data_IF_550443478368
#
_entry.id   IF_550443478368
#
_cell.length_a   1.000
_cell.length_b   1.000
_cell.length_c   1.000
_cell.angle_alpha   90.00
_cell.angle_beta   90.00
_cell.angle_gamma   90.00
#
_symmetry.space_group_name_H-M   'P 1'
#
loop_
_entity.id
_entity.type
_entity.pdbx_description
1 polymer ?
#
# COMPACT_ATOMS: atom_id res chain seq x y z
N UNK A 1 19.29 -1.87 9.20
CA UNK A 1 18.11 -2.52 8.49
C UNK A 1 18.03 -4.01 9.23
N UNK A 2 17.91 -4.10 10.21
CA UNK A 2 17.40 -5.72 11.04
C UNK A 2 15.84 -5.97 10.56
N UNK A 3 15.31 -4.99 9.73
CA UNK A 3 13.53 -5.42 9.37
C UNK A 3 12.86 -6.21 8.67
N UNK A 4 14.41 -7.57 8.08
CA UNK A 4 13.91 -7.69 6.81
C UNK A 4 13.81 -9.59 7.55
N UNK A 5 14.84 -9.40 8.50
CA UNK A 5 15.39 -10.75 9.02
C UNK A 5 14.48 -11.77 9.57
N UNK A 6 13.41 -11.59 9.94
CA UNK A 6 12.25 -12.08 10.84
C UNK A 6 11.06 -12.21 10.22
N UNK A 7 11.17 -12.22 8.79
CA UNK A 7 10.07 -12.83 7.82
C UNK A 7 10.71 -14.00 7.38
N UNK A 8 9.92 -15.46 7.21
CA UNK A 8 10.10 -16.18 6.54
C UNK A 8 10.21 -16.09 5.42
N UNK A 9 10.43 -14.97 4.85
CA UNK A 9 10.67 -14.86 3.15
C UNK A 9 11.90 -15.05 3.09
N UNK A 10 12.41 -15.95 2.93
CA UNK A 10 13.80 -16.82 2.29
C UNK A 10 13.78 -15.78 1.30
N UNK A 11 13.71 -14.80 0.23
CA UNK A 11 14.08 -14.48 -1.15
C UNK A 11 15.58 -14.93 -0.97
N UNK A 12 15.90 -16.19 -1.70
CA UNK A 12 17.34 -16.12 -1.96
C UNK A 12 18.31 -15.93 -1.14
N UNK A 13 19.11 -17.20 0.01
CA UNK A 13 20.22 -17.54 0.28
C UNK A 13 21.14 -19.08 -0.34
N UNK A 14 20.58 -18.57 -1.52
CA UNK A 14 21.39 -20.10 -2.66
C UNK A 14 22.57 -19.08 -3.05
N UNK A 15 22.70 -18.20 -3.03
CA UNK A 15 23.12 -17.49 -3.69
C UNK A 15 23.90 -16.06 -3.13
N UNK A 16 25.16 -16.84 -1.99
CA UNK A 16 26.10 -15.77 -1.61
C UNK A 16 25.33 -14.28 -1.04
N UNK A 17 24.38 -13.86 -0.52
CA UNK A 17 24.13 -12.95 -0.24
C UNK A 17 23.41 -11.73 -1.15
N UNK A 18 23.24 -12.25 -2.79
CA UNK A 18 23.52 -10.76 -3.68
C UNK A 18 21.56 -11.08 -3.99
N UNK A 19 21.21 -9.74 -3.81
CA UNK A 19 19.83 -9.47 -4.30
C UNK A 19 20.25 -9.67 -6.10
N UNK A 20 18.78 -10.03 -6.26
CA UNK A 20 18.66 -9.98 -7.60
C UNK A 20 18.72 -9.10 -8.89
N UNK A 21 19.11 -8.72 -9.99
CA UNK A 21 19.24 -7.68 -10.48
C UNK A 21 18.26 -7.72 -11.32
N UNK A 22 17.49 -5.91 -11.20
CA UNK A 22 16.53 -5.51 -12.53
C UNK A 22 16.91 -4.38 -13.58
N UNK A 23 16.35 -4.48 -13.78
CA UNK A 23 16.30 -3.17 -15.21
C UNK A 23 16.46 -1.87 -15.06
N UNK A 24 16.81 -1.64 -13.38
CA UNK A 24 17.19 -0.23 -12.98
C UNK A 24 18.98 -0.72 -12.22
N UNK A 25 19.61 -2.03 -12.15
CA UNK A 25 20.01 -2.19 -11.55
C UNK A 25 21.80 -1.61 -11.40
N UNK A 26 21.98 -2.32 -13.09
CA UNK A 26 23.02 -0.90 -13.80
C UNK A 26 23.11 0.52 -13.48
N UNK A 27 22.03 0.97 -13.45
CA UNK A 27 22.12 2.45 -13.68
C UNK A 27 22.52 2.90 -11.89
N UNK A 28 21.63 2.02 -11.21
CA UNK A 28 21.40 2.68 -9.99
C UNK A 28 23.20 2.32 -9.40
N UNK A 29 23.53 1.40 -9.86
CA UNK A 29 24.99 0.82 -9.15
C UNK A 29 25.92 1.86 -9.94
N UNK A 30 26.25 2.43 -11.42
CA UNK A 30 26.87 3.14 -11.59
C UNK A 30 26.83 4.52 -11.29
N UNK A 31 25.45 5.33 -10.34
CA UNK A 31 25.09 6.14 -9.35
C UNK A 31 25.85 5.98 -7.89
N UNK A 32 26.27 4.74 -7.88
CA UNK A 32 26.49 4.30 -6.52
C UNK A 32 25.29 4.02 -5.39
N UNK A 33 24.47 4.50 -6.17
CA UNK A 33 23.18 4.24 -4.57
C UNK A 33 23.12 2.75 -4.17
N UNK A 34 23.47 1.76 -5.57
CA UNK A 34 23.47 0.04 -5.35
C UNK A 34 25.07 -0.16 -5.20
N UNK A 35 25.11 -1.12 -4.34
CA UNK A 35 26.22 -1.76 -4.56
C UNK A 35 26.71 -2.65 -5.43
N UNK A 36 28.02 -3.54 -5.62
CA UNK A 36 27.71 -4.34 -6.92
C UNK A 36 26.76 -5.76 -6.69
N UNK A 37 26.15 -5.94 -5.03
CA UNK A 37 25.65 -7.24 -4.80
C UNK A 37 24.38 -6.74 -4.92
N UNK A 38 23.66 -5.49 -6.06
CA UNK A 38 22.57 -5.01 -5.74
C UNK A 38 21.64 -4.45 -4.50
N UNK A 39 22.21 -4.36 -3.30
CA UNK A 39 22.06 -3.62 -1.98
C UNK A 39 22.26 -2.64 -1.81
N UNK A 40 21.25 -1.81 -1.33
CA UNK A 40 21.14 -0.40 -0.79
C UNK A 40 22.78 0.10 -0.62
N UNK A 41 23.58 0.78 -0.79
CA UNK A 41 25.16 1.25 -0.41
C UNK A 41 24.69 2.50 0.46
N UNK A 42 24.87 1.85 1.65
CA UNK A 42 24.30 2.66 3.10
C UNK A 42 26.01 4.03 2.92
N UNK A 43 26.79 3.86 2.12
CA UNK A 43 27.85 4.82 2.48
C UNK A 43 28.23 5.19 1.65
N UNK A 44 26.94 5.59 0.78
CA UNK A 44 26.43 7.11 -0.32
C UNK A 44 25.54 7.56 -0.07
N UNK A 45 24.58 6.54 0.95
CA UNK A 45 23.62 7.85 1.53
C UNK A 45 23.83 8.65 2.83
N UNK A 46 25.29 8.06 3.49
CA UNK A 46 25.48 8.95 4.56
C UNK A 46 26.64 9.58 3.92
N UNK A 47 27.33 9.37 2.97
CA UNK A 47 28.46 10.52 2.18
C UNK A 47 27.90 11.94 1.57
N UNK A 48 26.50 11.91 0.97
CA UNK A 48 25.52 12.53 1.10
C UNK A 48 24.40 13.43 1.95
N UNK A 49 24.15 13.11 3.17
CA UNK A 49 23.45 13.01 4.04
C UNK A 49 22.14 12.72 3.83
N UNK A 50 21.99 11.64 3.43
CA UNK A 50 20.68 11.07 3.24
C UNK A 50 20.25 10.02 4.66
N UNK A 51 19.53 10.18 4.87
CA UNK A 51 19.12 8.63 5.74
C UNK A 51 18.57 7.32 5.21
N UNK A 52 19.71 6.62 5.11
CA UNK A 52 19.41 4.87 4.47
C UNK A 52 18.27 4.53 5.24
N UNK A 53 17.24 4.78 5.96
CA UNK A 53 16.29 4.41 6.51
C UNK A 53 15.08 5.60 5.95
N UNK A 54 15.24 6.39 5.23
CA UNK A 54 14.32 7.01 4.30
C UNK A 54 14.29 7.11 2.88
N UNK A 55 14.91 5.92 2.18
CA UNK A 55 15.49 6.30 1.14
C UNK A 55 14.68 6.87 -0.17
N UNK A 56 13.39 6.95 0.06
CA UNK A 56 12.32 7.21 -0.87
C UNK A 56 11.77 8.35 -0.74
N UNK A 57 12.20 9.21 0.55
CA UNK A 57 11.84 10.80 1.00
C UNK A 57 12.15 11.63 0.75
N UNK A 58 13.83 11.28 0.43
CA UNK A 58 14.66 12.63 0.66
C UNK A 58 15.03 12.69 -0.73
N UNK A 59 15.00 12.18 -2.02
CA UNK A 59 15.07 11.95 -3.07
C UNK A 59 14.02 12.09 -4.06
N UNK A 60 13.88 13.52 -3.89
CA UNK A 60 13.08 14.08 -5.32
C UNK A 60 13.55 13.97 -6.72
N UNK A 61 14.53 13.12 -7.05
CA UNK A 61 14.90 13.15 -8.20
C UNK A 61 14.48 12.05 -9.24
N UNK A 62 15.81 11.50 -10.57
CA UNK A 62 15.55 10.98 -11.15
C UNK A 62 16.23 8.89 -10.50
N UNK A 63 16.63 9.18 -9.82
CA UNK A 63 17.73 8.36 -9.05
C UNK A 63 16.26 7.61 -8.30
N UNK A 64 15.62 8.53 -6.90
CA UNK A 64 14.32 8.10 -6.44
C UNK A 64 13.29 7.10 -7.76
N UNK A 65 13.22 7.32 -8.84
CA UNK A 65 12.47 6.71 -9.70
C UNK A 65 12.66 5.34 -9.51
N UNK A 66 14.37 5.16 -10.39
CA UNK A 66 14.90 4.17 -10.68
C UNK A 66 15.11 3.25 -9.51
N UNK A 67 15.51 3.64 -8.01
CA UNK A 67 15.07 2.87 -6.89
C UNK A 67 14.00 2.15 -6.02
N UNK A 68 12.82 3.48 -6.73
CA UNK A 68 11.14 2.65 -6.49
C UNK A 68 10.89 1.87 -7.35
N UNK A 69 11.10 2.02 -8.52
CA UNK A 69 10.98 1.02 -9.61
C UNK A 69 12.13 -0.32 -9.42
N UNK A 70 13.52 -0.03 -9.37
CA UNK A 70 13.65 -1.37 -8.54
C UNK A 70 13.59 -2.08 -7.53
N UNK A 71 12.93 -1.48 -6.82
CA UNK A 71 12.54 -2.46 -5.40
C UNK A 71 10.87 -3.50 -6.00
N UNK A 72 10.30 -2.35 -6.52
CA UNK A 72 8.94 -2.65 -7.60
C UNK A 72 9.08 -3.89 -8.06
N UNK A 73 10.28 -4.02 -8.88
CA UNK A 73 10.35 -4.99 -10.10
C UNK A 73 11.00 -6.04 -8.95
N UNK A 74 11.83 -6.36 -8.24
CA UNK A 74 11.93 -7.21 -7.05
C UNK A 74 10.48 -7.84 -6.46
N UNK A 75 9.55 -7.00 -5.87
CA UNK A 75 8.24 -7.41 -5.83
C UNK A 75 8.05 -8.44 -6.83
N UNK A 76 7.34 -7.72 -7.98
CA UNK A 76 7.03 -8.30 -8.93
C UNK A 76 7.45 -9.59 -9.25
N UNK A 77 9.01 -10.22 -8.94
CA UNK A 77 9.39 -11.17 -8.99
C UNK A 77 9.32 -12.06 -7.92
N UNK A 78 8.86 -11.53 -6.76
CA UNK A 78 8.46 -12.27 -5.47
C UNK A 78 6.75 -12.99 -5.64
N UNK A 79 6.18 -11.92 -5.98
CA UNK A 79 4.94 -12.42 -6.02
C UNK A 79 4.13 -13.17 -7.30
N UNK A 80 5.41 -13.43 -8.24
CA UNK A 80 5.11 -14.30 -9.36
C UNK A 80 5.44 -16.03 -9.15
N UNK A 81 6.28 -15.91 -7.78
CA UNK A 81 6.68 -17.14 -7.65
C UNK A 81 5.41 -17.74 -6.21
N UNK A 82 4.56 -16.44 -5.65
CA UNK A 82 3.36 -16.72 -4.68
C UNK A 82 2.26 -16.93 -5.26
N UNK A 83 1.58 -17.63 -4.58
CA UNK A 83 0.18 -17.35 -4.45
C UNK A 83 -0.40 -16.14 -4.26
N UNK A 84 -0.74 -15.28 -5.07
CA UNK A 84 -1.67 -14.20 -4.99
C UNK A 84 -2.91 -14.28 -4.94
N UNK A 85 -3.73 -13.82 -3.77
CA UNK A 85 -5.20 -14.29 -3.40
C UNK A 85 -5.95 -12.81 -3.53
N UNK A 86 -7.41 -12.70 -3.67
CA UNK A 86 -8.30 -11.79 -3.80
C UNK A 86 -8.36 -11.68 -2.24
N UNK A 87 -8.47 -10.60 -1.07
CA UNK A 87 -8.92 -10.28 0.39
C UNK A 87 -10.50 -10.75 0.10
N UNK A 88 -11.33 -10.09 -0.94
CA UNK A 88 -12.81 -10.42 -0.28
C UNK A 88 -12.58 -12.06 -0.78
N UNK A 89 -12.18 -13.02 -1.33
CA UNK A 89 -11.89 -14.21 -1.00
C UNK A 89 -11.78 -14.79 -0.19
N UNK A 90 -10.91 -14.37 0.45
CA UNK A 90 -10.47 -14.63 1.99
C UNK A 90 -10.56 -14.22 3.06
N UNK A 91 -12.06 -13.31 2.96
CA UNK A 91 -12.80 -13.00 3.59
C UNK A 91 -14.25 -14.05 3.96
N UNK A 92 -14.41 -14.60 2.83
CA UNK A 92 -15.10 -15.69 3.14
C UNK A 92 -15.29 -16.63 4.26
N UNK A 93 -16.40 -16.89 5.10
CA UNK A 93 -16.15 -17.48 6.49
C UNK A 93 -15.17 -18.76 6.67
N UNK A 94 -15.75 -19.56 5.53
CA UNK A 94 -14.81 -20.65 5.83
C UNK A 94 -13.32 -20.53 5.74
N UNK A 95 -12.70 -19.64 5.22
CA UNK A 95 -11.32 -19.69 5.63
C UNK A 95 -10.60 -18.84 6.75
N UNK A 96 -11.38 -18.13 7.34
CA UNK A 96 -11.07 -17.50 8.64
C UNK A 96 -11.43 -18.53 9.90
N UNK A 97 -11.93 -19.64 9.51
CA UNK A 97 -12.29 -21.18 10.93
C UNK A 97 -11.22 -21.83 10.77
N UNK A 98 -10.69 -21.74 9.19
CA UNK A 98 -9.73 -22.92 9.03
C UNK A 98 -8.07 -22.23 9.62
N UNK A 99 -7.92 -21.10 10.00
CA UNK A 99 -7.08 -20.23 10.56
C UNK A 99 -5.89 -20.00 9.95
N UNK A 100 -5.86 -20.30 8.34
CA UNK A 100 -4.74 -20.72 7.18
C UNK A 100 -4.80 -19.05 6.91
N UNK A 101 -4.84 -18.24 7.09
CA UNK A 101 -5.30 -17.07 6.33
C UNK A 101 -3.72 -16.08 6.72
N UNK A 102 -2.78 -16.19 7.84
CA UNK A 102 -1.88 -15.84 8.48
C UNK A 102 -0.82 -16.31 7.34
N UNK A 103 0.16 -15.09 7.68
CA UNK A 103 1.45 -15.05 6.03
C UNK A 103 0.80 -15.37 4.55
N UNK A 104 -0.67 -15.63 4.16
CA UNK A 104 -1.04 -15.11 2.81
C UNK A 104 -0.92 -13.86 2.56
N UNK A 105 0.05 -13.99 1.31
CA UNK A 105 -0.07 -13.09 0.24
C UNK A 105 -1.17 -12.54 -0.12
N UNK A 106 -1.76 -10.97 -0.04
CA UNK A 106 -2.92 -11.25 -1.00
C UNK A 106 -3.38 -9.59 -1.10
N UNK A 107 -4.07 -9.18 -2.58
CA UNK A 107 -4.21 -7.68 -2.94
C UNK A 107 -5.71 -7.26 -2.64
N UNK A 108 -6.15 -6.15 -2.49
CA UNK A 108 -7.43 -5.24 -2.37
C UNK A 108 -7.25 -4.60 -3.45
N UNK A 109 -8.66 -4.22 -3.89
CA UNK A 109 -8.92 -2.64 -4.89
C UNK A 109 -9.70 -2.36 -4.47
N UNK A 110 -10.12 -1.47 -3.14
CA UNK A 110 -11.10 -0.81 -2.88
C UNK A 110 -11.19 1.20 -2.47
N UNK A 111 -12.15 1.56 -2.07
CA UNK A 111 -12.39 2.51 -1.41
C UNK A 111 -11.52 2.30 0.29
N UNK A 112 -10.36 2.95 0.61
CA UNK A 112 -10.45 2.78 1.97
C UNK A 112 -9.99 4.52 2.80
N UNK A 113 -10.53 3.87 4.19
CA UNK A 113 -10.16 4.92 4.76
C UNK A 113 -8.70 4.96 5.31
N UNK A 114 -7.76 6.20 5.91
CA UNK A 114 -7.26 6.64 6.66
C UNK A 114 -6.55 8.11 7.22
N UNK A 115 -5.35 8.11 7.68
CA UNK A 115 -4.80 9.51 8.31
C UNK A 115 -3.72 9.76 7.42
N UNK A 116 -3.36 10.85 7.02
CA UNK A 116 -2.14 11.87 6.81
C UNK A 116 -1.16 11.57 8.07
N UNK A 117 -0.34 10.90 7.87
CA UNK A 117 1.09 11.26 9.04
C UNK A 117 1.66 12.54 9.07
N UNK A 118 2.07 12.70 10.43
CA UNK A 118 2.33 14.53 10.37
C UNK A 118 3.34 14.70 9.75
N UNK A 119 3.47 16.02 8.96
CA UNK A 119 4.78 16.22 8.52
C UNK A 119 5.49 17.13 9.35
N UNK A 120 6.95 17.44 9.00
CA UNK A 120 7.60 16.78 8.44
C UNK A 120 7.92 14.66 9.01
N UNK A 121 7.68 14.30 7.81
CA UNK A 121 7.99 12.56 8.41
C UNK A 121 9.47 12.19 9.04
N UNK A 122 9.54 12.05 10.30
CA UNK A 122 11.21 11.42 11.10
C UNK A 122 10.81 10.26 10.98
N UNK A 123 11.99 9.45 11.39
CA UNK A 123 12.27 8.43 12.35
C UNK A 123 10.89 7.88 13.69
N UNK A 124 10.98 9.29 14.32
CA UNK A 124 9.89 9.41 14.98
C UNK A 124 8.30 9.38 14.83
N UNK A 125 8.39 9.48 13.78
CA UNK A 125 6.88 9.76 12.94
C UNK A 125 5.87 8.61 13.01
N UNK A 126 5.11 8.13 13.95
CA UNK A 126 4.49 6.15 14.17
C UNK A 126 3.73 6.37 12.72
N UNK A 127 3.77 5.33 12.45
CA UNK A 127 3.16 4.37 11.45
C UNK A 127 1.66 5.34 11.24
N UNK A 128 0.83 5.09 10.19
CA UNK A 128 -0.22 5.41 9.74
C UNK A 128 -1.20 3.95 8.91
N UNK A 129 -2.39 4.51 9.29
CA UNK A 129 -3.22 3.15 8.81
C UNK A 129 -3.96 3.31 8.12
N UNK A 130 -3.84 2.42 6.67
CA UNK A 130 -5.32 2.54 5.72
C UNK A 130 -6.22 1.34 6.06
N UNK A 131 -7.18 2.09 6.45
CA UNK A 131 -8.46 0.53 6.82
C UNK A 131 -9.73 0.47 5.72
N UNK A 132 -10.46 -0.42 6.44
CA UNK A 132 -11.71 -0.44 5.52
C UNK A 132 -12.93 -1.66 7.11
N UNK A 133 -14.28 -1.05 7.19
CA UNK A 133 -15.10 -1.38 7.84
C UNK A 133 -16.18 -2.16 6.91
N UNK A 134 -16.35 -3.61 7.22
CA UNK A 134 -17.63 -4.42 6.47
C UNK A 134 -17.53 -5.57 7.31
N UNK A 135 -18.95 -5.08 8.11
CA UNK A 135 -19.32 -6.08 9.17
C UNK A 135 -19.68 -7.97 8.56
N UNK A 136 -18.64 -8.28 9.03
CA UNK A 136 -17.84 -8.96 10.65
C UNK A 136 -16.67 -8.53 10.65
N UNK A 137 -15.92 -7.93 9.57
CA UNK A 137 -14.74 -7.46 9.95
C UNK A 137 -14.14 -5.73 9.61
N UNK A 138 -12.83 -5.94 10.36
CA UNK A 138 -11.90 -4.73 10.26
C UNK A 138 -10.63 -5.36 9.79
N UNK A 139 -11.06 -4.29 8.76
CA UNK A 139 -9.72 -4.75 8.02
C UNK A 139 -8.46 -3.75 8.02
N UNK A 140 -6.92 -3.92 8.37
CA UNK A 140 -6.13 -2.57 8.34
C UNK A 140 -5.11 -3.10 8.00
N UNK A 141 -4.48 -1.85 7.02
CA UNK A 141 -2.93 -1.62 6.71
C UNK A 141 -1.73 -1.20 7.59
N UNK A 142 -1.02 -1.46 8.29
CA UNK A 142 -0.36 -1.01 8.68
C UNK A 142 0.98 -0.09 7.92
N UNK A 143 0.75 1.13 7.94
CA UNK A 143 1.57 2.24 6.50
C UNK A 143 3.11 2.55 7.47
N UNK A 144 4.08 2.19 7.21
CA UNK A 144 5.29 2.83 7.63
C UNK A 144 5.26 4.13 6.86
N UNK A 145 5.17 5.20 7.24
CA UNK A 145 5.20 6.34 6.64
C UNK A 145 6.22 7.01 6.06
N UNK A 146 7.85 6.52 6.55
CA UNK A 146 9.27 6.09 6.29
C UNK A 146 9.42 5.83 4.94
N UNK A 147 8.66 4.80 4.50
CA UNK A 147 8.85 4.27 3.11
C UNK A 147 7.73 4.72 1.82
N UNK A 148 7.10 6.62 2.02
CA UNK A 148 6.55 6.70 1.42
C UNK A 148 7.08 7.37 0.22
N UNK A 149 6.39 7.17 -0.79
CA UNK A 149 7.17 7.49 -2.05
C UNK A 149 7.19 8.70 -2.83
N UNK A 150 6.19 9.50 -2.45
CA UNK A 150 5.75 10.71 -2.54
C UNK A 150 5.09 11.92 -1.96
N UNK A 151 4.88 13.12 -1.68
CA UNK A 151 4.08 14.13 -0.75
C UNK A 151 2.63 13.79 -1.59
N UNK A 152 2.35 13.62 -2.86
CA UNK A 152 1.02 13.34 -2.69
C UNK A 152 0.49 12.14 -2.57
N UNK A 153 1.49 10.89 -2.41
CA UNK A 153 0.76 9.83 -1.53
C UNK A 153 0.65 10.27 -0.12
N UNK A 154 1.56 10.81 0.60
CA UNK A 154 1.00 11.45 2.00
C UNK A 154 -0.02 12.06 2.14
N UNK A 155 -0.74 12.68 0.90
CA UNK A 155 -1.70 13.82 1.34
C UNK A 155 -3.08 12.47 1.01
N UNK A 156 -2.94 12.23 0.07
CA UNK A 156 -3.91 10.75 -0.46
C UNK A 156 -4.40 10.15 0.66
N UNK A 157 -3.31 9.78 1.47
CA UNK A 157 -3.65 9.25 3.21
C UNK A 157 -4.60 9.44 4.20
N UNK A 158 -4.67 10.82 3.78
CA UNK A 158 -5.90 11.22 4.63
C UNK A 158 -7.25 11.70 4.13
N UNK A 159 -7.11 11.19 3.36
CA UNK A 159 -8.54 11.09 2.49
C UNK A 159 -9.57 9.65 2.43
N UNK A 160 -10.46 9.02 1.95
CA UNK A 160 -11.12 8.28 1.55
C UNK A 160 -10.52 8.05 0.07
N UNK A 161 -9.73 7.62 -0.25
CA UNK A 161 -9.38 7.08 -1.83
C UNK A 161 -9.42 5.65 -1.86
N UNK A 162 -9.40 5.39 -3.65
CA UNK A 162 -9.33 4.28 -3.96
C UNK A 162 -8.02 3.78 -4.20
N UNK A 163 -7.81 2.68 -3.57
CA UNK A 163 -6.12 2.03 -3.43
C UNK A 163 -6.32 0.77 -4.00
N UNK A 164 -5.02 0.27 -5.01
CA UNK A 164 -4.68 -0.90 -5.01
C UNK A 164 -3.53 -1.23 -3.99
N UNK A 165 -4.04 -2.16 -3.27
CA UNK A 165 -2.45 -2.38 -2.09
C UNK A 165 -2.38 -4.09 -2.29
N UNK A 166 -1.45 -4.43 -1.90
CA UNK A 166 -0.62 -5.49 -2.07
C UNK A 166 0.07 -5.62 -0.58
N UNK A 167 -0.58 -6.85 0.27
CA UNK A 167 0.43 -6.92 1.65
C UNK A 167 -0.19 -8.50 2.41
N UNK A 168 0.96 -8.76 3.00
CA UNK A 168 0.82 -10.10 3.96
C UNK A 168 0.12 -9.95 5.21
N UNK A 169 -0.96 -10.83 5.38
CA UNK A 169 -1.91 -11.03 6.84
C UNK A 169 -1.22 -11.56 7.56
N UNK A 170 -0.53 -10.54 9.16
CA UNK A 170 -0.02 -11.07 9.85
C UNK A 170 -0.74 -11.44 11.03
N UNK A 171 -1.62 -10.68 10.80
CA UNK A 171 -2.61 -10.91 12.37
C UNK A 171 -3.98 -10.94 12.03
N UNK A 172 -4.63 -11.80 12.99
CA UNK A 172 -6.54 -12.10 13.11
C UNK A 172 -6.51 -11.98 14.28
N UNK A 173 -7.54 -11.32 14.77
CA UNK A 173 -7.76 -10.84 16.42
C UNK A 173 -9.40 -10.33 16.50
N UNK A 174 -9.87 -10.09 17.62
CA UNK A 174 -10.99 -8.89 18.01
C UNK A 174 -11.12 -8.08 18.10
N UNK A 175 -11.48 -6.62 17.69
CA UNK A 175 -11.37 -5.19 18.14
C UNK A 175 -12.92 -5.04 18.72
N UNK A 176 -12.91 -3.89 19.47
CA UNK A 176 -14.47 -3.85 19.58
C UNK A 176 -14.07 -2.07 19.05
N UNK A 177 -15.40 -1.66 18.25
CA UNK A 177 -15.18 -0.34 17.67
C UNK A 177 -16.98 0.31 17.57
N UNK A 178 -16.61 1.33 18.37
CA UNK A 178 -18.31 2.09 18.52
C UNK A 178 -19.49 1.06 18.91
N UNK A 179 -18.97 0.30 20.05
CA UNK A 179 -19.72 -0.91 20.67
C UNK A 179 -19.66 -1.99 20.00
N UNK A 180 -19.22 -2.51 18.71
CA UNK A 180 -19.55 -3.07 17.82
C UNK A 180 -18.46 -3.65 17.92
N UNK A 181 -18.15 -5.71 18.00
CA UNK A 181 -16.84 -6.21 18.33
C UNK A 181 -16.77 -7.00 16.34
N UNK A 182 -15.79 -6.46 15.95
CA UNK A 182 -15.38 -7.26 14.45
C UNK A 182 -14.69 -7.99 14.53
N UNK A 183 -14.04 -8.98 13.51
CA UNK A 183 -12.74 -9.61 13.43
C UNK A 183 -11.42 -8.97 12.42
N UNK A 184 -10.92 -8.54 13.80
CA UNK A 184 -9.41 -7.70 13.22
C UNK A 184 -8.69 -8.29 12.47
N UNK A 185 -8.45 -7.74 11.69
CA UNK A 185 -7.09 -8.68 9.95
C UNK A 185 -6.14 -7.28 9.93
N UNK A 186 -4.87 -7.68 10.83
CA UNK A 186 -3.62 -6.83 10.27
C UNK A 186 -3.19 -7.13 8.83
N UNK A 187 -2.47 -6.19 8.18
CA UNK A 187 -2.08 -6.84 7.14
C UNK A 187 -0.81 -5.49 7.35
N UNK A 188 0.41 -6.46 6.74
CA UNK A 188 1.72 -5.43 6.38
C UNK A 188 1.49 -4.82 5.04
N UNK A 189 1.51 -3.92 4.39
CA UNK A 189 1.68 -3.42 3.24
C UNK A 189 3.25 -3.93 2.53
N UNK A 190 2.92 -4.50 1.21
CA UNK A 190 4.32 -4.32 0.88
C UNK A 190 4.16 -3.38 -0.87
N UNK A 191 3.39 -3.07 -1.48
CA UNK A 191 3.22 -2.08 -2.23
C UNK A 191 1.81 -1.36 -2.29
N UNK A 192 1.41 -0.47 -2.72
CA UNK A 192 0.03 0.18 -2.32
C UNK A 192 0.13 1.37 -3.68
N UNK A 193 -0.83 1.81 -4.29
CA UNK A 193 -0.71 3.02 -5.29
C UNK A 193 -2.35 3.11 -5.74
N UNK A 194 -2.70 3.91 -6.56
CA UNK A 194 -4.20 4.48 -7.09
C UNK A 194 -4.14 3.28 -8.58
N UNK A 195 -5.06 2.36 -8.80
CA UNK A 195 -5.29 0.91 -9.52
C UNK A 195 -5.75 2.28 -10.70
N UNK A 196 -5.19 1.71 -12.06
CA UNK A 196 -6.01 1.71 -13.05
C UNK A 196 -7.57 1.24 -13.41
N UNK A 197 -7.54 -0.04 -13.11
CA UNK A 197 -8.85 -0.69 -12.75
C UNK A 197 -9.71 -1.18 -11.54
N UNK A 198 -10.76 -0.28 -11.72
CA UNK A 198 -11.27 -0.62 -10.07
C UNK A 198 -12.50 -1.25 -10.31
N UNK A 199 -12.61 -1.84 -8.96
CA UNK A 199 -14.04 -3.23 -9.24
C UNK A 199 -15.33 -1.87 -8.57
N UNK A 200 -16.51 -2.17 -9.50
CA UNK A 200 -17.29 -1.57 -8.96
C UNK A 200 -18.36 -1.69 -7.55
N UNK A 201 -18.36 -1.03 -6.55
CA UNK A 201 -18.40 -1.56 -5.18
C UNK A 201 -19.58 -0.88 -4.55
N UNK A 202 -20.09 -0.19 -5.70
CA UNK A 202 -21.52 0.39 -4.92
C UNK A 202 -22.53 -0.04 -5.31
N UNK A 203 -23.42 -0.76 -4.24
CA UNK A 203 -24.79 -1.24 -4.10
C UNK A 203 -25.42 -0.64 -5.02
N UNK A 204 -26.09 -1.91 -5.70
CA UNK A 204 -27.18 -1.29 -7.22
C UNK A 204 -28.45 0.03 -6.18
N UNK A 205 -28.55 -0.17 -5.07
CA UNK A 205 -29.53 0.58 -4.40
C UNK A 205 -29.53 2.19 -5.08
N UNK A 206 -28.35 2.28 -5.02
CA UNK A 206 -27.92 3.73 -5.61
C UNK A 206 -28.25 4.18 -6.88
N UNK A 207 -28.30 3.68 -7.74
CA UNK A 207 -29.10 3.88 -9.11
C UNK A 207 -30.55 4.07 -9.78
N UNK A 208 -31.60 4.00 -7.89
CA UNK A 208 -32.83 3.56 -8.31
C UNK A 208 -33.21 4.89 -7.99
N UNK A 209 -32.40 6.10 -7.41
CA UNK A 209 -33.69 7.22 -6.86
C UNK A 209 -32.81 8.15 -7.88
N UNK A 210 -32.34 8.15 -9.25
CA UNK A 210 -32.25 9.38 -10.02
C UNK A 210 -32.95 9.18 -11.50
N UNK A 211 -34.19 9.11 -11.08
CA UNK A 211 -35.08 9.22 -12.64
C UNK A 211 -35.27 10.49 -12.53
N UNK A 212 -34.34 11.25 -12.65
CA UNK A 212 -34.23 12.81 -12.87
C UNK A 212 -34.40 13.29 -14.60
N UNK A 213 -35.92 12.62 -15.10
CA UNK A 213 -36.55 13.41 -15.56
C UNK A 213 -37.78 13.78 -14.79
N UNK A 214 -38.12 14.11 -13.83
CA UNK A 214 -39.30 15.04 -13.38
C UNK A 214 -39.11 16.20 -13.21
N UNK A 215 -38.06 17.06 -13.46
CA UNK A 215 -37.93 18.05 -12.91
C UNK A 215 -37.50 19.15 -14.04
N UNK A 216 -39.05 19.37 -14.43
CA UNK A 216 -39.62 20.57 -15.45
C UNK A 216 -38.64 21.71 -14.63
N UNK A 217 -38.17 22.18 -15.06
CA UNK A 217 -37.67 23.42 -14.63
C UNK A 217 -38.85 24.73 -15.24
N UNK A 218 -39.48 25.78 -14.58
CA UNK A 218 -40.19 26.76 -15.45
C UNK A 218 -39.24 27.65 -15.79
N UNK A 219 -39.09 27.69 -17.36
CA UNK A 219 -38.38 28.75 -17.94
C UNK A 219 -38.56 30.91 -16.97
N UNK A 220 -38.13 30.52 -16.60
CA UNK A 220 -38.07 32.02 -15.67
C UNK A 220 -37.62 32.85 -16.68
N UNK A 221 -38.84 33.66 -17.27
CA UNK A 221 -39.08 34.64 -18.24
C UNK A 221 -37.69 36.12 -17.89
N UNK A 222 -37.07 36.33 -18.35
CA UNK A 222 -36.15 37.46 -18.01
C UNK A 222 -37.20 38.74 -18.42
N UNK A 223 -37.82 39.64 -17.93
CA UNK A 223 -38.85 40.93 -18.06
C UNK A 223 -36.96 41.52 -18.17
N UNK A 224 -36.66 42.55 -19.32
CA UNK A 224 -35.62 43.06 -19.43
C UNK A 224 -36.38 44.60 -18.59
N UNK A 225 -35.37 45.41 -17.96
CA UNK A 225 -35.75 46.52 -17.94
C UNK A 225 -34.53 47.42 -17.11
#
# INVERSE_FOLDING_TARGET
MKCLEKTNLSIGTENGGRSPATTYSDSLIQMGILNSDNNINVKYFKENDIDPNIPFLEHGGYSTIHLRHHFFDLLLECIQKMELNDLDHLLKKKYIQDGSLINKLCFYVGGLYGHSPKLPITKATPPTHLYFRRKPYFVEWDINSLFLCSTTATIRLGSRSIYAIYGIIRNIGKITKDGTEFIHIKIRPLAFGSPKITKDRTPNIHYYKNNFADFDYPDEDYDES
#
